data_IF_132461104370
#
_entry.id   IF_132461104370
#
_cell.length_a   1.000
_cell.length_b   1.000
_cell.length_c   1.000
_cell.angle_alpha   90.00
_cell.angle_beta   90.00
_cell.angle_gamma   90.00
#
_symmetry.space_group_name_H-M   'P 1'
#
loop_
_entity.id
_entity.type
_entity.pdbx_description
1 polymer ?
#
# COMPACT_ATOMS: atom_id res chain seq x y z
N UNK A 1 14.18 12.39 -15.30
CA UNK A 1 13.80 11.80 -13.76
C UNK A 1 12.19 11.23 -14.26
N UNK A 2 12.09 10.83 -13.32
CA UNK A 2 10.09 9.53 -13.60
C UNK A 2 9.33 10.55 -14.18
N UNK A 3 9.36 12.23 -13.51
CA UNK A 3 7.82 12.54 -14.22
C UNK A 3 7.92 12.89 -15.68
N UNK A 4 9.48 12.62 -16.52
CA UNK A 4 10.00 12.72 -17.68
C UNK A 4 10.18 12.09 -18.36
N UNK A 5 9.90 10.57 -17.68
CA UNK A 5 9.90 9.51 -18.10
C UNK A 5 8.69 8.85 -19.02
N UNK A 6 8.51 7.98 -19.71
CA UNK A 6 7.87 7.51 -20.94
C UNK A 6 6.60 6.77 -19.91
N UNK A 7 6.84 6.16 -18.89
CA UNK A 7 5.67 5.47 -17.79
C UNK A 7 4.36 6.61 -17.82
N UNK A 8 3.54 6.37 -18.18
CA UNK A 8 1.88 6.80 -18.37
C UNK A 8 1.29 6.46 -17.07
N UNK A 9 1.89 5.92 -16.12
CA UNK A 9 1.13 5.55 -14.45
C UNK A 9 -0.62 5.43 -14.59
N UNK A 10 -1.41 6.10 -13.57
CA UNK A 10 -2.75 5.64 -13.36
C UNK A 10 -3.10 7.05 -13.57
N UNK A 11 -4.42 6.95 -14.63
CA UNK A 11 -5.42 8.36 -14.59
C UNK A 11 -6.27 7.84 -14.06
N UNK A 12 -6.72 8.46 -12.98
CA UNK A 12 -7.87 8.71 -11.98
C UNK A 12 -9.28 9.40 -13.54
N UNK A 13 -10.55 9.19 -13.21
CA UNK A 13 -11.42 9.53 -13.87
C UNK A 13 -11.80 11.23 -13.45
N UNK A 14 -11.37 11.48 -12.35
CA UNK A 14 -11.32 12.26 -11.53
C UNK A 14 -10.80 13.34 -11.00
N UNK A 15 -9.50 13.18 -12.01
CA UNK A 15 -8.17 13.94 -11.84
C UNK A 15 -7.72 14.21 -13.21
N UNK A 16 -7.07 15.73 -13.44
CA UNK A 16 -6.45 16.24 -14.50
C UNK A 16 -5.04 15.99 -14.54
N UNK A 17 -4.44 15.06 -13.85
CA UNK A 17 -2.86 14.84 -13.87
C UNK A 17 -3.06 13.13 -13.81
N UNK A 18 -2.27 12.78 -14.30
CA UNK A 18 -1.46 11.36 -14.37
C UNK A 18 -0.91 11.12 -12.92
N UNK A 19 -1.09 10.01 -12.36
CA UNK A 19 -0.17 9.19 -11.08
C UNK A 19 0.55 8.57 -11.48
N UNK A 20 1.93 9.02 -10.97
CA UNK A 20 3.34 7.99 -11.57
C UNK A 20 3.72 7.75 -10.24
N UNK A 21 4.40 8.69 -9.44
CA UNK A 21 4.67 8.38 -7.37
C UNK A 21 3.65 9.12 -6.76
N UNK A 22 4.18 8.20 -5.59
CA UNK A 22 3.46 8.74 -4.57
C UNK A 22 4.65 8.47 -3.44
N UNK A 23 5.23 9.57 -2.57
CA UNK A 23 6.10 9.51 -1.79
C UNK A 23 5.46 10.24 -0.22
N UNK A 24 5.46 9.38 0.71
CA UNK A 24 5.17 9.33 2.24
C UNK A 24 6.61 8.82 3.04
N UNK A 25 7.32 10.14 3.43
CA UNK A 25 8.06 9.74 4.17
C UNK A 25 9.33 8.68 3.30
N UNK A 26 9.66 7.16 3.92
CA UNK A 26 10.36 6.52 3.13
C UNK A 26 9.47 5.42 2.63
N UNK A 27 8.12 5.18 2.43
CA UNK A 27 7.44 4.87 1.72
C UNK A 27 7.09 5.07 0.60
N UNK A 28 7.67 4.34 -0.84
CA UNK A 28 7.32 5.21 -2.01
C UNK A 28 6.46 4.19 -2.59
N UNK A 29 4.91 4.59 -3.29
CA UNK A 29 3.98 3.94 -4.38
C UNK A 29 4.19 4.30 -5.74
N UNK A 30 4.21 3.45 -6.63
CA UNK A 30 4.69 3.39 -8.26
C UNK A 30 3.67 3.04 -8.77
N UNK A 31 3.00 3.82 -9.51
CA UNK A 31 1.71 3.14 -10.31
C UNK A 31 2.07 3.21 -11.91
N UNK A 32 1.62 2.06 -12.67
CA UNK A 32 1.88 1.32 -13.77
C UNK A 32 0.84 1.40 -14.37
N UNK A 33 0.78 1.54 -15.53
CA UNK A 33 -0.69 1.52 -17.05
C UNK A 33 -0.15 0.09 -16.68
N UNK A 34 -1.26 -0.68 -17.59
CA UNK A 34 -1.09 -1.93 -18.62
C UNK A 34 0.11 -1.84 -19.76
N UNK A 35 0.35 -0.48 -20.01
CA UNK A 35 0.93 0.04 -20.99
C UNK A 35 2.93 0.20 -21.03
N UNK A 36 2.75 0.60 -19.56
CA UNK A 36 4.27 0.30 -18.80
C UNK A 36 5.28 -1.03 -18.68
N UNK A 37 6.34 -1.03 -18.64
CA UNK A 37 6.84 -1.92 -18.95
C UNK A 37 7.94 -1.78 -17.20
N UNK A 38 8.06 -2.68 -16.68
CA UNK A 38 8.74 -2.61 -15.07
C UNK A 38 9.90 -2.72 -14.98
N UNK A 39 10.60 -3.29 -16.40
CA UNK A 39 11.98 -2.99 -16.77
C UNK A 39 12.51 -1.63 -16.39
N UNK A 40 11.75 -0.47 -17.31
CA UNK A 40 11.47 0.94 -17.60
C UNK A 40 11.63 1.36 -16.01
N UNK A 41 10.82 0.88 -15.20
CA UNK A 41 11.14 1.62 -14.04
C UNK A 41 11.86 1.47 -13.09
N UNK A 42 12.68 0.03 -13.28
CA UNK A 42 13.55 -0.32 -12.51
C UNK A 42 15.23 0.44 -12.77
N UNK A 43 15.68 0.65 -14.23
CA UNK A 43 16.54 1.39 -14.86
C UNK A 43 16.42 2.23 -14.09
N UNK A 44 15.19 3.26 -13.93
CA UNK A 44 15.06 4.61 -13.51
C UNK A 44 15.39 4.78 -12.29
N UNK A 45 14.83 3.68 -11.10
CA UNK A 45 15.11 3.50 -10.15
C UNK A 45 16.12 3.06 -9.66
N UNK A 46 16.96 2.27 -10.30
CA UNK A 46 18.53 1.62 -10.08
C UNK A 46 19.33 2.99 -10.47
N UNK A 47 19.63 3.74 -11.82
CA UNK A 47 20.16 5.25 -11.60
C UNK A 47 20.03 6.30 -10.61
N UNK A 48 18.60 6.48 -10.29
CA UNK A 48 18.14 7.03 -8.82
C UNK A 48 19.04 6.76 -7.48
N UNK A 49 19.14 5.09 -7.31
CA UNK A 49 19.86 4.48 -6.19
C UNK A 49 21.62 4.64 -6.15
N UNK A 50 21.93 4.36 -7.96
CA UNK A 50 23.62 5.26 -7.42
C UNK A 50 23.44 6.41 -7.64
N UNK A 51 22.96 7.62 -8.30
CA UNK A 51 23.00 8.60 -7.96
C UNK A 51 23.39 9.21 -6.49
N UNK A 52 22.25 8.31 -5.66
CA UNK A 52 21.40 9.13 -4.13
C UNK A 52 22.04 8.72 -3.49
N UNK A 53 23.59 7.27 -3.86
CA UNK A 53 23.84 6.10 -2.80
C UNK A 53 22.82 4.95 -2.20
N UNK A 54 21.46 5.31 -2.50
CA UNK A 54 20.83 4.55 -1.56
C UNK A 54 20.53 3.22 -2.14
N UNK A 55 19.72 2.12 -1.47
CA UNK A 55 19.08 1.06 -1.39
C UNK A 55 17.91 0.79 -1.45
N UNK A 56 16.76 0.67 -2.49
CA UNK A 56 15.33 -0.23 -2.06
C UNK A 56 15.76 -0.92 -1.50
N UNK A 57 14.68 -0.78 -0.52
CA UNK A 57 14.46 -2.52 0.47
C UNK A 57 13.57 -3.28 -0.53
N UNK A 58 13.70 -4.03 -1.19
CA UNK A 58 13.61 -4.94 -2.30
C UNK A 58 12.74 -6.02 -1.52
N UNK A 59 13.34 -6.44 -0.57
CA UNK A 59 12.46 -7.36 0.30
C UNK A 59 11.22 -7.14 1.10
N UNK A 60 11.14 -5.71 1.15
CA UNK A 60 9.55 -5.11 1.07
C UNK A 60 8.90 -4.53 0.30
N UNK A 61 9.45 -4.90 -1.08
CA UNK A 61 8.56 -4.42 -2.74
C UNK A 61 7.53 -5.59 -3.06
N UNK A 62 6.30 -4.76 -2.60
CA UNK A 62 5.05 -5.49 -3.34
C UNK A 62 4.68 -4.88 -4.60
N UNK A 63 4.29 -5.62 -5.26
CA UNK A 63 3.38 -5.49 -6.46
C UNK A 63 1.92 -5.58 -6.20
N UNK A 64 1.21 -4.95 -5.90
CA UNK A 64 -0.38 -4.71 -6.48
C UNK A 64 -1.02 -4.40 -7.61
N UNK A 65 -1.66 -5.66 -8.15
CA UNK A 65 -2.26 -5.51 -9.26
C UNK A 65 -3.79 -5.16 -9.49
N UNK A 66 -4.10 -3.98 -10.19
CA UNK A 66 -5.36 -3.57 -10.18
C UNK A 66 -6.04 -3.29 -11.48
N UNK A 67 -7.40 -3.68 -11.57
CA UNK A 67 -8.05 -3.88 -12.34
C UNK A 67 -9.05 -5.01 -12.66
N UNK A 68 -9.39 -5.70 -13.71
CA UNK A 68 -9.87 -6.69 -13.73
C UNK A 68 -10.02 -8.10 -12.75
N UNK A 69 -10.91 -8.96 -12.63
CA UNK A 69 -9.99 -9.73 -11.76
C UNK A 69 -8.88 -11.16 -13.31
N UNK A 70 -9.85 -10.63 -14.42
CA UNK A 70 -8.73 -11.42 -15.69
C UNK A 70 -7.31 -11.12 -15.72
N UNK A 71 -7.32 -9.50 -15.80
CA UNK A 71 -6.04 -8.77 -15.67
C UNK A 71 -5.18 -9.02 -14.49
N UNK A 72 -5.89 -9.02 -13.22
CA UNK A 72 -4.85 -9.05 -12.27
C UNK A 72 -4.00 -10.72 -12.41
N UNK A 73 -4.92 -11.81 -12.52
CA UNK A 73 -4.91 -13.09 -12.82
C UNK A 73 -3.63 -13.07 -13.46
N UNK A 74 -4.17 -12.70 -15.10
CA UNK A 74 -2.88 -12.51 -16.00
C UNK A 74 -1.53 -11.85 -15.16
N UNK A 75 -1.51 -10.57 -15.02
CA UNK A 75 0.16 -9.97 -14.22
C UNK A 75 0.33 -11.15 -12.82
N UNK A 76 -0.12 -11.52 -12.74
CA UNK A 76 0.18 -12.52 -11.27
C UNK A 76 0.87 -14.15 -12.14
N UNK A 77 0.11 -14.23 -13.43
CA UNK A 77 0.53 -15.20 -13.88
C UNK A 77 1.61 -15.10 -14.79
N UNK A 78 1.80 -14.03 -15.41
CA UNK A 78 3.16 -13.43 -16.44
C UNK A 78 4.35 -13.26 -15.71
N UNK A 79 4.33 -12.64 -14.61
CA UNK A 79 5.26 -12.50 -13.55
C UNK A 79 5.33 -13.32 -12.86
N UNK A 80 4.76 -14.43 -12.88
CA UNK A 80 5.18 -16.24 -12.02
C UNK A 80 5.67 -17.05 -13.14
N UNK A 81 5.57 -16.76 -14.37
CA UNK A 81 5.72 -18.11 -15.47
C UNK A 81 6.77 -17.55 -16.44
N UNK A 82 8.02 -17.82 -16.29
CA UNK A 82 9.34 -17.98 -17.66
C UNK A 82 10.64 -18.48 -16.58
N UNK A 83 11.25 -19.00 -17.50
CA UNK A 83 12.80 -19.42 -17.21
C UNK A 83 13.79 -18.53 -17.30
N UNK A 84 13.25 -17.23 -16.90
CA UNK A 84 14.28 -15.84 -16.71
C UNK A 84 14.95 -15.83 -15.39
N UNK A 85 16.06 -15.52 -15.63
CA UNK A 85 16.93 -15.35 -14.50
C UNK A 85 16.26 -14.44 -13.34
N UNK A 86 16.15 -14.90 -11.72
CA UNK A 86 15.72 -14.25 -10.55
C UNK A 86 16.48 -13.21 -10.23
N UNK A 87 16.58 -12.37 -10.98
CA UNK A 87 18.12 -11.11 -11.01
C UNK A 87 16.94 -9.83 -11.59
N UNK A 88 15.98 -10.37 -12.05
CA UNK A 88 15.73 -8.55 -12.52
C UNK A 88 14.13 -8.32 -12.36
N UNK A 89 14.13 -8.92 -11.04
CA UNK A 89 12.52 -8.29 -10.42
C UNK A 89 12.91 -7.76 -9.32
N UNK A 90 13.02 -6.73 -8.63
CA UNK A 90 13.64 -5.97 -7.66
C UNK A 90 12.20 -6.13 -6.59
N UNK A 91 10.66 -6.78 -6.93
CA UNK A 91 9.89 -6.91 -6.16
C UNK A 91 9.93 -8.55 -5.89
N UNK A 92 9.75 -8.92 -4.08
CA UNK A 92 9.91 -10.05 -4.07
C UNK A 92 8.88 -11.10 -3.62
N UNK A 93 7.09 -10.17 -3.83
CA UNK A 93 6.29 -10.40 -3.89
C UNK A 93 5.19 -9.94 -4.69
N UNK A 94 4.30 -10.96 -5.25
CA UNK A 94 2.95 -10.19 -6.13
C UNK A 94 1.71 -10.44 -5.38
N UNK A 95 1.01 -9.67 -4.70
CA UNK A 95 -0.38 -9.84 -4.10
C UNK A 95 -1.31 -10.69 -4.78
N UNK A 96 -1.58 -11.88 -4.27
CA UNK A 96 -2.62 -12.72 -5.24
C UNK A 96 -3.63 -12.79 -4.88
N UNK A 97 -4.55 -13.29 -5.76
CA UNK A 97 -6.41 -13.54 -5.19
C UNK A 97 -6.48 -13.99 -3.40
N UNK A 98 -7.22 -12.85 -3.01
CA UNK A 98 -7.60 -13.38 -1.94
C UNK A 98 -6.61 -12.84 -0.42
N UNK A 99 -4.73 -12.44 -0.93
CA UNK A 99 -3.94 -11.73 0.14
C UNK A 99 -4.53 -10.52 -0.20
N UNK A 100 -3.20 -10.03 1.18
CA UNK A 100 -4.06 -8.74 2.28
C UNK A 100 -2.53 -8.34 1.77
N UNK A 101 -1.90 -6.88 1.30
CA UNK A 101 -0.84 -6.14 1.46
C UNK A 101 -1.05 -4.87 2.13
N UNK A 102 -0.11 -4.17 2.87
CA UNK A 102 -0.50 -3.41 3.92
C UNK A 102 0.23 -2.35 3.17
N UNK A 103 -0.44 -1.02 2.60
CA UNK A 103 0.27 0.25 2.29
C UNK A 103 -0.38 1.18 3.25
N UNK A 104 0.94 1.99 3.57
CA UNK A 104 0.61 2.83 5.18
C UNK A 104 -0.24 2.66 5.66
N UNK A 105 -0.08 1.50 6.58
CA UNK A 105 -1.27 0.30 7.72
C UNK A 105 -2.31 0.62 7.02
N UNK A 106 -2.91 0.89 5.69
CA UNK A 106 -4.39 0.30 5.71
C UNK A 106 -4.05 -0.76 4.35
N UNK A 107 -4.74 -2.28 4.98
CA UNK A 107 -4.69 -3.73 4.08
C UNK A 107 -5.19 -3.40 3.40
N UNK A 108 -4.74 -3.36 1.78
CA UNK A 108 -5.09 -3.73 0.48
C UNK A 108 -5.74 -4.94 0.11
N UNK A 109 -6.56 -5.43 -0.31
CA UNK A 109 -7.11 -6.51 -0.50
C UNK A 109 -7.88 -6.48 -1.30
N UNK A 110 -7.52 -7.63 -2.69
CA UNK A 110 -8.34 -8.02 -3.52
C UNK A 110 -9.52 -8.33 -3.85
N UNK A 111 -10.14 -7.84 -2.95
CA UNK A 111 -12.04 -7.72 -2.73
C UNK A 111 -12.36 -6.58 -1.92
N UNK A 112 -12.68 -5.80 -2.09
CA UNK A 112 -12.92 -5.06 -0.76
C UNK A 112 -14.17 -5.35 0.18
N UNK A 113 -13.74 -6.23 1.08
CA UNK A 113 -14.79 -5.84 2.15
C UNK A 113 -14.35 -4.86 2.97
N UNK A 114 -15.27 -3.10 3.10
CA UNK A 114 -14.68 -2.07 3.73
C UNK A 114 -15.04 -2.28 5.16
N UNK A 115 -15.22 -3.63 5.62
CA UNK A 115 -15.49 -3.79 7.17
C UNK A 115 -14.36 -3.93 7.76
N UNK A 116 -13.49 -4.42 6.99
CA UNK A 116 -11.99 -5.31 7.03
C UNK A 116 -10.99 -3.79 7.29
N UNK A 117 -11.11 -3.19 6.79
CA UNK A 117 -10.26 -1.92 6.71
C UNK A 117 -10.56 -0.91 7.98
N UNK A 118 -11.56 -1.20 8.80
CA UNK A 118 -12.24 -0.93 9.87
C UNK A 118 -11.36 -1.88 11.03
N UNK A 119 -11.18 -3.16 10.85
CA UNK A 119 -11.27 -4.19 11.94
C UNK A 119 -10.09 -4.20 12.79
N UNK A 120 -8.39 -3.72 12.09
CA UNK A 120 -7.60 -2.78 12.73
C UNK A 120 -7.86 -2.57 13.51
N UNK A 121 -8.61 -1.05 13.61
CA UNK A 121 -8.77 0.14 14.11
C UNK A 121 -9.58 0.09 15.38
N UNK A 122 -10.84 -0.79 14.55
CA UNK A 122 -11.75 -1.29 15.75
C UNK A 122 -11.00 -2.18 17.07
N UNK A 123 -10.26 -2.84 16.31
CA UNK A 123 -9.32 -3.94 17.85
C UNK A 123 -8.41 -3.09 18.38
N UNK A 124 -7.79 -2.01 18.03
CA UNK A 124 -6.78 -1.06 18.72
C UNK A 124 -7.71 -0.22 19.33
N UNK A 125 -9.03 0.09 19.22
CA UNK A 125 -9.68 0.58 20.17
C UNK A 125 -10.21 0.15 21.46
N UNK A 126 -10.94 -1.03 20.91
CA UNK A 126 -11.27 -2.43 21.93
C UNK A 126 -9.99 -2.33 23.19
N UNK A 127 -8.62 -2.81 22.64
CA UNK A 127 -7.31 -3.21 23.48
C UNK A 127 -6.98 -2.00 24.49
N UNK A 128 -7.14 -0.62 23.72
CA UNK A 128 -7.27 0.79 24.23
C UNK A 128 -8.58 0.93 25.56
N UNK A 129 -9.79 0.95 24.92
CA UNK A 129 -10.88 0.73 26.02
C UNK A 129 -10.45 -0.11 27.06
N UNK A 130 -9.96 -1.21 26.76
CA UNK A 130 -10.10 -2.46 27.80
C UNK A 130 -8.67 -2.23 28.80
N UNK A 131 -7.94 -1.40 28.67
CA UNK A 131 -6.42 -0.83 29.14
C UNK A 131 -7.19 -0.04 29.85
N UNK A 132 -8.12 0.68 29.50
CA UNK A 132 -8.54 1.99 30.51
C UNK A 132 -9.85 1.53 31.06
N UNK A 133 -10.06 0.62 31.30
CA UNK A 133 -11.03 -0.36 31.72
C UNK A 133 -10.50 -0.54 33.31
N UNK A 134 -9.42 -1.57 32.84
CA UNK A 134 -8.56 -2.38 34.02
C UNK A 134 -8.01 -0.95 35.45
N UNK A 135 -8.28 -0.05 35.21
CA UNK A 135 -7.74 1.43 35.67
C UNK A 135 -9.11 1.64 36.70
N UNK A 136 -10.21 1.28 36.15
CA UNK A 136 -11.73 1.85 37.03
C UNK A 136 -11.38 2.97 37.41
N UNK A 137 -11.87 4.13 36.01
CA UNK A 137 -11.87 5.46 36.04
C UNK A 137 -13.35 5.43 36.40
N UNK A 138 -13.19 7.10 37.06
CA UNK A 138 -14.58 7.32 37.57
C UNK A 138 -15.27 8.16 36.21
N UNK A 139 -16.78 8.16 36.37
CA UNK A 139 -17.47 8.78 35.14
C UNK A 139 -17.17 9.47 34.21
N UNK A 140 -16.74 10.65 34.60
CA UNK A 140 -16.08 12.00 34.19
C UNK A 140 -14.60 11.02 33.22
N UNK A 141 -13.74 10.44 33.96
CA UNK A 141 -12.73 10.00 33.34
C UNK A 141 -13.10 9.04 31.76
N UNK A 142 -14.30 8.55 32.34
CA UNK A 142 -14.53 7.78 31.36
C UNK A 142 -15.37 7.96 30.25
N UNK A 143 -15.90 9.03 30.15
CA UNK A 143 -16.34 10.17 29.26
C UNK A 143 -14.97 10.66 28.51
N UNK A 144 -13.82 11.29 29.14
CA UNK A 144 -12.69 11.78 28.27
C UNK A 144 -11.88 10.63 27.46
N UNK A 145 -11.57 9.30 28.48
CA UNK A 145 -11.19 8.51 27.37
C UNK A 145 -12.25 8.01 26.25
N UNK A 146 -13.31 7.69 26.14
CA UNK A 146 -13.97 7.60 24.71
C UNK A 146 -14.10 8.30 23.68
N UNK A 147 -13.77 9.81 24.32
CA UNK A 147 -13.77 10.84 23.30
C UNK A 147 -12.00 10.91 22.75
N UNK A 148 -11.59 10.74 23.41
CA UNK A 148 -9.87 10.32 23.22
C UNK A 148 -9.32 9.16 22.65
N UNK A 149 -10.01 7.98 22.84
CA UNK A 149 -9.65 6.77 22.19
C UNK A 149 -10.22 6.81 20.94
N UNK A 150 -11.83 6.72 20.68
CA UNK A 150 -12.77 6.69 19.31
C UNK A 150 -12.39 7.97 18.49
N UNK A 151 -12.34 9.13 18.90
CA UNK A 151 -12.78 10.31 18.03
C UNK A 151 -10.79 10.30 17.10
N UNK A 152 -9.92 10.43 18.00
CA UNK A 152 -8.82 10.19 17.42
C UNK A 152 -8.26 9.17 16.52
N UNK A 153 -8.75 8.00 17.08
CA UNK A 153 -8.75 6.51 15.75
C UNK A 153 -9.50 6.26 14.98
N UNK A 154 -10.85 7.12 15.01
CA UNK A 154 -11.93 7.18 13.78
C UNK A 154 -11.59 8.10 12.89
N UNK A 155 -11.35 9.19 13.58
CA UNK A 155 -10.98 10.24 12.36
C UNK A 155 -10.08 10.27 11.36
N UNK A 156 -9.09 9.37 11.53
CA UNK A 156 -8.09 9.32 10.32
C UNK A 156 -8.87 8.57 9.70
N UNK A 157 -9.61 8.03 9.10
CA UNK A 157 -10.09 7.12 8.32
C UNK A 157 -11.71 8.39 7.53
N UNK A 158 -11.79 9.16 8.05
CA UNK A 158 -13.13 10.14 7.74
C UNK A 158 -12.45 11.41 7.28
#
# INVERSE_FOLDING_TARGET
>A
MIWESHIQGFNPADMDNRLIVKLFVDDTTVYLSEWDHFEDLEEILNDWCQALRVKFNIAKTEIIPIGTPEYRKCVADKYRIGPLPKETLMATNITQYGDSTCLLDVKIENKIDGQKAWSNVVTKVKTSLDRWAASRPMLKGKRLIAQLALAAQTQYLT
#
